data_IF_899769249063
#
_entry.id   IF_899769249063
#
_cell.length_a   1.000
_cell.length_b   1.000
_cell.length_c   1.000
_cell.angle_alpha   90.00
_cell.angle_beta   90.00
_cell.angle_gamma   90.00
#
_symmetry.space_group_name_H-M   'P 1'
#
loop_
_entity.id
_entity.type
_entity.pdbx_description
1 polymer ?
#
# COMPACT_ATOMS: atom_id res chain seq x y z
N UNK A 1 -8.11 47.33 -6.72
CA UNK A 1 -8.61 45.83 -7.58
C UNK A 1 -8.87 47.16 -8.33
N UNK A 2 -8.57 46.64 -9.76
CA UNK A 2 -9.44 47.47 -11.11
C UNK A 2 -10.10 45.66 -11.33
N UNK A 3 -11.32 45.77 -12.09
CA UNK A 3 -12.25 45.06 -12.56
C UNK A 3 -12.80 44.18 -11.41
N UNK A 4 -13.70 43.00 -11.88
CA UNK A 4 -14.52 42.25 -10.96
C UNK A 4 -13.62 41.10 -10.85
N UNK A 5 -12.61 41.32 -10.01
CA UNK A 5 -11.18 40.31 -9.99
C UNK A 5 -11.86 39.67 -8.41
N UNK A 6 -11.13 38.35 -7.73
CA UNK A 6 -11.12 38.25 -6.83
C UNK A 6 -10.00 38.01 -5.79
N UNK A 7 -10.36 38.46 -4.71
CA UNK A 7 -9.78 39.08 -3.70
C UNK A 7 -8.56 38.16 -3.16
N UNK A 8 -7.46 38.20 -3.59
CA UNK A 8 -5.99 37.67 -3.49
C UNK A 8 -5.75 37.74 -1.85
N UNK A 9 -5.69 36.46 -1.48
CA UNK A 9 -5.20 35.81 -0.27
C UNK A 9 -3.69 35.80 -0.34
N UNK A 10 -2.88 36.47 -0.89
CA UNK A 10 -1.61 35.94 -0.96
C UNK A 10 -0.37 36.24 0.78
N UNK A 11 -0.01 35.23 0.41
CA UNK A 11 0.46 34.59 1.95
C UNK A 11 2.17 35.34 2.06
N UNK A 12 2.01 36.88 1.28
CA UNK A 12 3.43 37.10 1.20
C UNK A 12 3.70 37.89 2.29
N UNK A 13 2.91 38.36 2.95
CA UNK A 13 3.13 39.61 4.23
C UNK A 13 4.36 39.62 5.18
N UNK A 14 4.79 38.22 5.84
CA UNK A 14 6.45 38.20 6.37
C UNK A 14 7.52 38.04 5.19
N UNK A 15 8.57 38.41 6.35
CA UNK A 15 9.86 38.19 5.67
C UNK A 15 9.72 36.77 4.22
N UNK A 16 9.22 36.70 3.80
CA UNK A 16 9.05 35.34 2.65
C UNK A 16 10.40 34.96 1.66
N UNK A 17 11.07 36.19 1.32
CA UNK A 17 12.04 36.58 0.80
C UNK A 17 13.73 35.98 1.23
N UNK A 18 13.15 35.87 2.87
CA UNK A 18 14.58 35.51 3.55
C UNK A 18 14.28 33.71 3.51
N UNK A 19 13.24 33.29 3.50
CA UNK A 19 13.39 31.83 3.55
C UNK A 19 12.95 31.19 1.68
N UNK A 20 13.15 31.91 0.71
CA UNK A 20 13.21 31.42 -0.64
C UNK A 20 13.84 29.49 -0.64
N UNK A 21 13.49 28.88 -1.20
CA UNK A 21 13.68 27.79 -1.50
C UNK A 21 14.18 27.57 -2.85
N UNK A 22 15.34 27.97 -3.21
CA UNK A 22 15.48 27.62 -4.80
C UNK A 22 16.02 26.07 -5.25
N UNK A 23 15.93 25.93 -6.71
CA UNK A 23 16.10 24.39 -6.84
C UNK A 23 17.48 24.18 -7.86
N UNK A 24 18.12 25.41 -7.47
CA UNK A 24 19.64 25.37 -8.47
C UNK A 24 20.58 23.34 -8.42
N UNK A 25 20.60 23.45 -7.12
CA UNK A 25 21.10 22.18 -6.96
C UNK A 25 20.48 20.86 -7.36
N UNK A 26 19.18 20.71 -7.80
CA UNK A 26 18.49 19.91 -8.30
C UNK A 26 19.26 18.62 -9.09
N UNK A 27 19.52 19.72 -9.88
CA UNK A 27 20.75 18.40 -11.15
C UNK A 27 21.68 17.35 -10.32
N UNK A 28 22.59 18.42 -9.24
CA UNK A 28 23.51 18.35 -8.88
C UNK A 28 23.17 16.88 -7.40
N UNK A 29 22.27 17.08 -7.09
CA UNK A 29 21.27 16.18 -5.75
C UNK A 29 21.14 14.75 -6.57
N UNK A 30 20.45 15.02 -7.70
CA UNK A 30 20.08 13.99 -9.07
C UNK A 30 21.42 13.13 -8.80
N UNK A 31 22.79 13.91 -9.17
CA UNK A 31 24.00 12.83 -9.99
C UNK A 31 24.55 12.49 -8.72
N UNK A 32 24.42 13.04 -7.43
CA UNK A 32 24.92 12.33 -5.85
C UNK A 32 23.91 11.17 -5.78
N UNK A 33 22.67 11.12 -5.61
CA UNK A 33 21.96 10.54 -5.15
C UNK A 33 22.37 9.01 -6.78
N UNK A 34 22.30 9.54 -7.99
CA UNK A 34 23.00 8.23 -8.31
C UNK A 34 24.48 7.89 -8.12
N UNK A 35 25.18 8.13 -7.87
CA UNK A 35 26.45 7.96 -7.82
C UNK A 35 26.27 7.07 -6.51
N UNK A 36 25.37 7.81 -5.32
CA UNK A 36 25.52 6.58 -4.03
C UNK A 36 24.68 5.62 -4.41
N UNK A 37 23.58 5.31 -5.08
CA UNK A 37 23.39 4.05 -5.52
C UNK A 37 24.07 3.22 -6.36
N UNK A 38 24.72 3.76 -7.09
CA UNK A 38 25.62 2.88 -7.61
C UNK A 38 27.03 2.24 -6.70
N UNK A 39 27.69 2.72 -5.97
CA UNK A 39 28.30 2.81 -5.01
C UNK A 39 27.46 1.32 -3.59
N UNK A 40 26.35 1.76 -3.35
CA UNK A 40 25.35 0.73 -2.44
C UNK A 40 25.25 -0.58 -3.58
N UNK A 41 25.03 -0.19 -4.50
CA UNK A 41 24.92 -1.85 -5.14
C UNK A 41 26.14 -2.30 -5.71
N UNK A 42 27.32 -1.88 -5.67
CA UNK A 42 28.40 -2.41 -5.71
C UNK A 42 29.02 -3.11 -4.14
N UNK A 43 28.59 -2.24 -3.65
CA UNK A 43 29.10 -2.89 -1.74
C UNK A 43 27.79 -3.95 -1.53
N UNK A 44 26.95 -3.84 -1.87
CA UNK A 44 26.15 -5.23 -1.28
C UNK A 44 26.17 -6.29 -2.35
N UNK A 45 26.84 -6.46 -3.41
CA UNK A 45 26.87 -7.78 -4.48
C UNK A 45 27.14 -9.10 -4.06
N UNK A 46 26.64 -9.95 -3.79
CA UNK A 46 25.58 -9.93 -5.57
C UNK A 46 24.27 -10.07 -4.86
N UNK A 47 23.86 -9.23 -3.68
CA UNK A 47 22.29 -9.10 -3.22
C UNK A 47 21.70 -8.01 -3.76
N UNK A 48 20.74 -8.14 -4.68
CA UNK A 48 19.91 -7.07 -5.27
C UNK A 48 20.03 -5.68 -4.08
N UNK A 49 20.35 -4.34 -4.91
CA UNK A 49 20.15 -3.34 -4.20
C UNK A 49 18.98 -2.64 -4.09
N UNK A 50 17.72 -3.29 -4.65
CA UNK A 50 16.41 -2.90 -4.71
C UNK A 50 15.23 -3.37 -3.01
N UNK A 51 16.09 -2.97 -2.26
CA UNK A 51 15.46 -2.73 -0.49
C UNK A 51 14.68 -4.22 -0.45
N UNK A 52 13.94 -4.38 0.82
CA UNK A 52 13.50 -5.66 1.76
C UNK A 52 12.31 -5.44 1.23
N UNK A 53 11.68 -7.28 1.34
CA UNK A 53 10.36 -7.39 1.40
C UNK A 53 9.71 -7.12 2.68
N UNK A 54 8.62 -7.28 2.57
CA UNK A 54 7.99 -7.02 3.67
C UNK A 54 7.27 -8.75 4.55
N UNK A 55 6.98 -9.04 5.43
CA UNK A 55 7.07 -10.70 6.06
C UNK A 55 5.65 -11.29 6.57
N UNK A 56 5.16 -12.20 6.36
CA UNK A 56 3.98 -12.83 7.01
C UNK A 56 4.24 -14.51 7.01
N UNK A 57 5.29 -15.44 6.10
CA UNK A 57 5.58 -16.53 6.06
C UNK A 57 5.67 -16.60 7.51
N UNK A 58 5.50 -17.99 7.60
CA UNK A 58 6.28 -18.37 9.34
C UNK A 58 7.76 -19.10 9.12
N UNK A 59 8.46 -17.82 8.86
CA UNK A 59 10.13 -17.57 8.23
C UNK A 59 10.09 -17.35 9.95
N UNK A 60 11.21 -17.50 10.52
CA UNK A 60 11.87 -17.04 11.99
C UNK A 60 12.26 -15.73 11.45
N UNK A 61 11.69 -14.53 12.19
CA UNK A 61 11.63 -13.00 12.45
C UNK A 61 13.44 -13.05 11.88
N UNK A 62 13.99 -13.66 12.62
CA UNK A 62 15.45 -13.61 12.58
C UNK A 62 16.24 -13.65 11.48
N UNK A 63 15.96 -14.76 11.05
CA UNK A 63 16.44 -15.48 9.76
C UNK A 63 15.78 -14.38 8.63
N UNK A 64 14.77 -13.88 8.87
CA UNK A 64 14.01 -12.99 7.38
C UNK A 64 14.92 -11.55 7.53
N UNK A 65 15.12 -11.11 8.48
CA UNK A 65 16.54 -10.20 8.39
C UNK A 65 17.63 -10.42 7.69
N UNK A 66 18.04 -11.76 7.67
CA UNK A 66 19.49 -12.12 7.46
C UNK A 66 19.36 -12.49 5.69
N UNK A 67 18.19 -13.04 5.46
CA UNK A 67 17.81 -13.33 4.09
C UNK A 67 17.71 -12.08 2.99
N UNK A 68 16.76 -10.94 3.81
CA UNK A 68 16.57 -9.82 3.42
C UNK A 68 15.16 -9.30 3.43
N UNK A 69 14.63 -9.60 4.42
CA UNK A 69 13.06 -9.24 4.37
C UNK A 69 12.78 -8.38 5.75
N UNK A 70 12.39 -7.41 5.41
CA UNK A 70 12.28 -6.69 6.67
C UNK A 70 11.01 -6.62 6.98
N UNK A 71 11.04 -6.99 8.78
CA UNK A 71 10.38 -7.81 9.62
C UNK A 71 9.41 -6.01 10.45
N UNK A 72 7.88 -6.58 10.57
CA UNK A 72 7.27 -5.40 11.34
C UNK A 72 6.39 -6.36 12.29
N UNK A 73 6.57 -6.15 13.16
CA UNK A 73 5.87 -7.18 14.47
C UNK A 73 4.67 -6.15 15.14
N UNK A 74 4.19 -4.89 14.69
CA UNK A 74 3.26 -4.26 14.62
C UNK A 74 1.90 -4.25 13.70
N UNK A 75 2.62 -5.24 12.39
CA UNK A 75 1.45 -5.32 11.76
C UNK A 75 0.70 -6.33 12.40
N UNK A 76 -0.60 -6.44 12.06
CA UNK A 76 -1.82 -6.95 11.90
C UNK A 76 -2.57 -7.16 10.86
N UNK A 77 -2.86 -8.59 10.19
CA UNK A 77 -3.91 -8.49 9.30
C UNK A 77 -5.31 -8.76 9.88
N UNK A 78 -6.34 -8.25 9.26
CA UNK A 78 -7.55 -8.44 9.14
C UNK A 78 -8.49 -9.25 8.56
N UNK A 79 -7.77 -9.28 7.53
CA UNK A 79 -8.25 -9.96 6.28
C UNK A 79 -7.45 -11.61 5.77
N UNK A 80 -8.10 -12.65 5.73
CA UNK A 80 -7.15 -14.08 5.05
C UNK A 80 -6.87 -13.92 3.94
N UNK A 81 -7.44 -13.17 2.79
CA UNK A 81 -6.97 -13.11 1.09
C UNK A 81 -5.58 -12.37 1.58
N UNK A 82 -5.13 -10.83 2.45
CA UNK A 82 -4.36 -10.34 2.12
C UNK A 82 -3.08 -11.40 2.79
N UNK A 83 -3.28 -11.88 3.85
CA UNK A 83 -2.40 -13.01 4.31
C UNK A 83 -1.95 -13.71 3.54
N UNK A 84 -2.98 -14.86 2.92
CA UNK A 84 -2.30 -15.76 1.79
C UNK A 84 -2.10 -15.19 0.57
N UNK A 85 -2.05 -13.90 0.29
CA UNK A 85 -1.24 -13.24 -1.06
C UNK A 85 0.43 -12.92 -0.33
N UNK A 86 0.29 -12.54 0.41
CA UNK A 86 1.54 -12.12 1.66
C UNK A 86 2.52 -13.78 1.78
N UNK A 87 1.84 -14.18 1.80
CA UNK A 87 2.53 -15.78 2.67
C UNK A 87 3.21 -16.74 0.85
N UNK A 88 1.56 -16.35 -0.05
CA UNK A 88 2.38 -17.01 -1.98
C UNK A 88 3.15 -15.97 -2.54
N UNK A 89 3.53 -14.26 -2.04
CA UNK A 89 4.29 -14.01 -2.19
C UNK A 89 5.88 -13.88 -2.11
N UNK A 90 5.92 -14.43 -0.44
CA UNK A 90 7.08 -14.91 0.41
C UNK A 90 7.38 -16.20 -0.17
N UNK A 91 6.96 -17.26 -0.33
CA UNK A 91 7.09 -18.33 -0.75
C UNK A 91 7.13 -18.26 -2.37
N UNK A 92 6.90 -17.49 -2.81
CA UNK A 92 7.89 -17.43 -3.96
C UNK A 92 9.48 -16.44 -4.64
N UNK A 93 9.60 -15.45 -3.15
CA UNK A 93 10.45 -15.05 -2.83
C UNK A 93 11.71 -16.48 -2.55
N UNK A 94 11.09 -16.81 -1.70
CA UNK A 94 12.38 -17.80 -1.22
C UNK A 94 12.62 -18.95 -2.12
N UNK A 95 11.99 -19.47 -3.24
CA UNK A 95 12.34 -20.30 -3.97
C UNK A 95 13.05 -19.94 -4.94
N UNK A 96 13.25 -18.45 -5.68
CA UNK A 96 13.75 -17.67 -6.33
C UNK A 96 14.94 -17.07 -5.77
N UNK A 97 15.32 -17.17 -4.44
CA UNK A 97 16.76 -17.02 -3.65
C UNK A 97 17.99 -17.93 -3.68
N UNK A 98 18.80 -17.45 -4.30
CA UNK A 98 19.62 -18.01 -4.01
C UNK A 98 20.52 -17.66 -3.00
N UNK A 99 20.86 -18.53 -2.35
CA UNK A 99 21.57 -18.31 -0.62
C UNK A 99 22.95 -19.48 -1.05
N UNK A 100 24.17 -18.39 -1.04
CA UNK A 100 25.89 -18.74 -0.93
C UNK A 100 26.24 -19.03 0.74
N UNK A 101 26.65 -20.66 0.95
CA UNK A 101 27.06 -20.86 2.27
C UNK A 101 28.52 -20.15 2.42
N UNK A 102 27.99 -19.60 3.98
CA UNK A 102 29.43 -19.50 4.65
C UNK A 102 30.68 -19.82 4.25
N UNK A 103 31.09 -21.00 3.69
CA UNK A 103 32.27 -21.44 3.69
C UNK A 103 32.02 -22.22 2.24
N UNK A 104 32.58 -22.22 1.63
CA UNK A 104 32.60 -22.85 -0.24
C UNK A 104 32.69 -22.05 -1.36
N UNK A 105 32.66 -22.44 -2.34
CA UNK A 105 33.14 -22.17 -3.56
C UNK A 105 31.95 -20.95 -3.75
N UNK A 106 31.86 -19.84 -3.94
CA UNK A 106 30.87 -19.23 -4.74
C UNK A 106 31.19 -19.32 -6.26
N UNK A 107 29.39 -19.87 -6.67
CA UNK A 107 29.37 -19.75 -8.15
C UNK A 107 29.19 -18.41 -8.59
N UNK A 108 29.16 -18.11 -9.63
CA UNK A 108 29.10 -17.26 -10.26
C UNK A 108 28.00 -16.67 -10.16
N UNK A 109 27.39 -15.74 -9.55
CA UNK A 109 26.13 -14.85 -9.57
C UNK A 109 25.63 -13.14 -10.07
N UNK A 110 25.04 -13.43 -10.70
CA UNK A 110 24.85 -11.88 -10.89
C UNK A 110 23.51 -11.04 -10.42
N UNK A 111 23.80 -9.46 -10.51
CA UNK A 111 23.08 -9.11 -9.10
C UNK A 111 21.96 -8.46 -10.26
N UNK A 112 20.50 -8.46 -9.24
CA UNK A 112 18.95 -8.52 -10.37
C UNK A 112 19.01 -6.46 -10.17
N UNK A 113 18.91 -6.74 -11.12
CA UNK A 113 18.67 -5.04 -11.41
C UNK A 113 17.33 -4.61 -11.73
N UNK A 114 16.84 -3.81 -10.99
CA UNK A 114 15.23 -3.13 -10.65
C UNK A 114 14.38 -3.79 -9.82
N UNK A 115 13.41 -3.38 -9.48
CA UNK A 115 12.30 -3.88 -8.63
C UNK A 115 11.89 -5.32 -8.19
N UNK A 116 12.29 -5.65 -7.33
CA UNK A 116 12.36 -7.06 -7.28
C UNK A 116 10.44 -7.59 -6.95
N UNK A 117 10.24 -8.37 -7.64
CA UNK A 117 8.68 -8.91 -7.37
C UNK A 117 7.79 -7.50 -7.10
N UNK A 118 7.45 -6.80 -8.79
CA UNK A 118 6.76 -5.85 -9.06
C UNK A 118 5.39 -5.78 -7.92
N UNK A 119 4.45 -5.67 -7.03
CA UNK A 119 3.11 -5.82 -7.08
C UNK A 119 2.16 -5.20 -8.69
N UNK A 120 2.08 -6.06 -8.64
CA UNK A 120 0.96 -6.19 -9.78
C UNK A 120 -0.26 -5.58 -9.55
N UNK A 121 -0.90 -4.48 -9.89
CA UNK A 121 -2.45 -4.02 -10.07
C UNK A 121 -3.16 -4.51 -10.94
N UNK A 122 -3.36 -6.08 -10.49
CA UNK A 122 -4.19 -6.72 -11.51
C UNK A 122 -5.61 -6.08 -11.11
N UNK A 123 -6.15 -5.36 -12.34
CA UNK A 123 -7.28 -5.11 -12.61
C UNK A 123 -8.35 -6.57 -12.56
N UNK A 124 -9.90 -6.71 -11.66
CA UNK A 124 -10.67 -7.91 -11.66
C UNK A 124 -10.98 -7.98 -13.08
N UNK A 125 -10.78 -9.66 -13.33
CA UNK A 125 -11.31 -9.54 -14.99
C UNK A 125 -13.10 -9.51 -14.67
N UNK A 126 -13.58 -8.58 -15.51
CA UNK A 126 -15.04 -8.48 -15.85
C UNK A 126 -15.57 -9.41 -17.04
N UNK A 127 -15.94 -10.34 -16.94
CA UNK A 127 -16.57 -11.31 -17.52
C UNK A 127 -17.97 -10.50 -17.82
N UNK A 128 -18.80 -10.43 -18.93
CA UNK A 128 -19.87 -9.86 -19.73
C UNK A 128 -20.65 -10.96 -19.59
N UNK A 129 -21.80 -10.77 -18.75
CA UNK A 129 -23.29 -11.53 -18.27
C UNK A 129 -24.14 -10.53 -19.21
N UNK A 130 -25.09 -11.76 -19.72
CA UNK A 130 -26.19 -10.88 -19.89
C UNK A 130 -26.99 -10.61 -18.82
N UNK A 131 -28.17 -9.25 -19.13
CA UNK A 131 -28.40 -9.08 -17.45
C UNK A 131 -29.64 -9.76 -17.40
N UNK A 132 -30.04 -10.39 -16.18
CA UNK A 132 -30.43 -10.97 -15.68
C UNK A 132 -31.86 -9.84 -15.44
N UNK A 133 -33.32 -10.98 -15.44
CA UNK A 133 -34.32 -10.17 -15.10
C UNK A 133 -34.02 -9.09 -13.70
N UNK A 134 -33.50 -9.71 -12.77
CA UNK A 134 -33.58 -9.47 -11.22
C UNK A 134 -32.61 -8.06 -11.29
N UNK A 135 -31.39 -8.25 -12.04
CA UNK A 135 -30.49 -6.94 -12.42
C UNK A 135 -31.29 -5.62 -12.92
N UNK A 136 -32.43 -6.05 -13.54
CA UNK A 136 -33.67 -4.94 -14.57
C UNK A 136 -34.42 -4.47 -13.09
N UNK A 137 -34.75 -5.38 -12.61
CA UNK A 137 -35.56 -4.95 -11.57
C UNK A 137 -35.48 -4.23 -10.17
N UNK A 138 -33.72 -4.64 -10.11
CA UNK A 138 -33.37 -3.31 -8.94
C UNK A 138 -32.77 -2.47 -9.51
N UNK A 139 -33.47 -1.31 -8.50
CA UNK A 139 -32.92 -0.06 -8.57
C UNK A 139 -32.20 0.38 -7.42
N UNK A 140 -30.83 0.54 -7.99
CA UNK A 140 -29.29 1.05 -7.63
C UNK A 140 -29.72 1.79 -6.75
N UNK A 141 -30.42 3.34 -7.74
CA UNK A 141 -30.40 4.45 -6.73
C UNK A 141 -30.86 4.39 -5.59
N UNK A 142 -31.87 4.15 -5.68
CA UNK A 142 -33.24 3.84 -4.18
C UNK A 142 -32.50 2.38 -3.37
N UNK A 143 -32.04 1.72 -3.97
CA UNK A 143 -31.08 0.98 -2.83
C UNK A 143 -30.07 1.42 -2.11
N UNK A 144 -29.25 2.45 -2.99
CA UNK A 144 -28.39 3.12 -2.30
C UNK A 144 -28.90 4.50 -1.30
N UNK A 145 -29.69 4.97 -1.68
CA UNK A 145 -30.51 5.78 -0.58
C UNK A 145 -31.16 4.87 0.64
N UNK A 146 -31.55 3.69 0.56
CA UNK A 146 -31.82 2.79 1.55
C UNK A 146 -31.26 2.60 2.20
N UNK A 147 -29.53 2.14 1.95
CA UNK A 147 -28.55 1.97 2.73
C UNK A 147 -27.93 3.13 3.96
N UNK A 148 -27.98 4.12 3.33
CA UNK A 148 -27.67 5.38 3.70
C UNK A 148 -28.27 5.93 4.83
N UNK A 149 -30.07 5.65 4.31
CA UNK A 149 -30.85 5.80 5.73
C UNK A 149 -30.87 5.41 6.78
N UNK A 150 -30.96 3.68 6.08
CA UNK A 150 -30.70 2.57 7.43
C UNK A 150 -29.37 2.71 8.05
N UNK A 151 -27.95 2.99 7.87
CA UNK A 151 -27.09 3.45 8.28
C UNK A 151 -27.04 4.58 9.23
N UNK A 152 -27.70 5.54 8.96
CA UNK A 152 -28.16 6.96 10.10
C UNK A 152 -28.98 7.03 11.00
N UNK A 153 -30.36 5.39 10.51
CA UNK A 153 -31.11 5.01 11.44
C UNK A 153 -31.15 4.00 12.76
N UNK A 154 -29.40 3.52 11.79
CA UNK A 154 -29.62 2.05 12.84
C UNK A 154 -29.77 1.93 14.57
N UNK A 155 -29.18 3.05 15.14
CA UNK A 155 -29.38 3.65 16.24
C UNK A 155 -30.65 3.51 17.21
N UNK A 156 -31.41 4.66 16.59
CA UNK A 156 -32.37 5.21 16.50
C UNK A 156 -33.55 3.88 16.44
N UNK A 157 -33.56 3.07 15.24
CA UNK A 157 -34.24 1.74 15.24
C UNK A 157 -33.91 0.73 16.34
N UNK A 158 -32.61 0.90 16.63
CA UNK A 158 -32.26 -0.24 17.53
C UNK A 158 -32.77 -0.32 18.95
N UNK A 159 -32.82 1.16 19.49
CA UNK A 159 -33.32 1.57 20.29
C UNK A 159 -34.73 1.30 20.46
N UNK A 160 -35.68 2.03 19.52
CA UNK A 160 -37.12 1.80 20.06
C UNK A 160 -37.10 0.22 19.47
N UNK A 161 -36.74 -0.87 18.83
CA UNK A 161 -36.99 -2.15 18.66
C UNK A 161 -36.71 -2.56 20.32
N UNK A 162 -36.00 -2.20 21.18
CA UNK A 162 -35.34 -2.14 22.48
C UNK A 162 -36.29 -2.12 23.24
N UNK A 163 -36.53 -0.92 23.60
CA UNK A 163 -38.10 -0.39 24.00
C UNK A 163 -39.23 -0.67 23.87
N UNK A 164 -39.52 -1.16 22.59
CA UNK A 164 -40.94 -1.86 22.17
C UNK A 164 -40.85 -3.92 22.60
N UNK A 165 -39.77 -4.16 22.70
CA UNK A 165 -39.20 -5.33 23.66
C UNK A 165 -39.20 -5.35 24.98
N UNK A 166 -39.30 -4.33 25.45
CA UNK A 166 -39.00 -4.06 26.73
C UNK A 166 -40.86 -3.97 27.26
N UNK A 167 -41.44 -3.14 26.75
CA UNK A 167 -42.93 -3.07 26.88
C UNK A 167 -43.78 -4.18 26.64
N UNK A 168 -42.73 -5.26 25.60
CA UNK A 168 -44.00 -6.29 25.74
C UNK A 168 -43.76 -7.54 26.68
N UNK A 169 -42.17 -7.55 26.84
CA UNK A 169 -42.27 -8.08 28.07
C UNK A 169 -42.47 -7.89 29.97
N UNK A 170 -43.60 -6.56 29.87
CA UNK A 170 -44.04 -6.13 31.13
C UNK A 170 -45.88 -6.33 30.83
#
# INVERSE_FOLDING_TARGET
MKHNNVLPNAHFKKDWDKRVKTWFDQAGQKRRRRLLRKAKAAAIAPRPACGLLRPEAGINPREAETIGIAVDYRRTNKSVEALQANVERLNAYKSKLVVFPKSGKAEEATQFQGVFMPVEKVAPKVEFMAVSEEMKKHNAFMGLRQARCDARNFGKRAKRAAEKAAEAQE
#
